data_IF_501634923820
#
_entry.id   IF_501634923820
#
_cell.length_a   1.000
_cell.length_b   1.000
_cell.length_c   1.000
_cell.angle_alpha   90.00
_cell.angle_beta   90.00
_cell.angle_gamma   90.00
#
_symmetry.space_group_name_H-M   'P 1'
#
loop_
_entity.id
_entity.type
_entity.pdbx_description
1 polymer ?
#
# COMPACT_ATOMS: atom_id res chain seq x y z
N UNK A 1 -29.07 19.85 28.29
CA UNK A 1 -28.00 19.45 28.25
C UNK A 1 -27.11 20.10 29.53
N UNK A 2 -26.79 20.12 30.60
CA UNK A 2 -26.10 20.88 31.60
C UNK A 2 -24.23 21.24 30.85
N UNK A 3 -24.28 22.06 31.33
CA UNK A 3 -22.38 22.79 30.99
C UNK A 3 -21.55 21.91 31.69
N UNK A 4 -21.75 20.98 32.33
CA UNK A 4 -20.90 19.92 33.26
C UNK A 4 -20.86 18.64 32.04
N UNK A 5 -22.09 18.27 31.80
CA UNK A 5 -21.64 17.53 30.64
C UNK A 5 -20.47 17.60 29.67
N UNK A 6 -20.50 18.91 28.88
CA UNK A 6 -19.38 19.18 27.85
C UNK A 6 -18.32 19.00 27.94
N UNK A 7 -17.60 19.96 29.47
CA UNK A 7 -16.26 20.31 29.83
C UNK A 7 -15.98 18.53 30.28
N UNK A 8 -16.61 17.50 30.89
CA UNK A 8 -16.26 16.27 30.81
C UNK A 8 -16.12 15.36 29.75
N UNK A 9 -16.77 16.31 28.68
CA UNK A 9 -16.29 16.02 27.17
C UNK A 9 -15.25 16.38 26.40
N UNK A 10 -14.91 17.19 27.04
CA UNK A 10 -13.66 17.93 26.50
C UNK A 10 -12.33 17.80 27.27
N UNK A 11 -12.74 17.23 28.34
CA UNK A 11 -11.19 16.86 29.05
C UNK A 11 -11.52 15.43 28.44
N UNK A 12 -12.34 14.17 28.47
CA UNK A 12 -11.90 13.26 28.02
C UNK A 12 -11.47 12.65 26.75
N UNK A 13 -11.77 14.04 25.87
CA UNK A 13 -10.66 13.80 24.69
C UNK A 13 -9.49 14.64 24.56
N UNK A 14 -9.34 15.10 25.57
CA UNK A 14 -7.78 15.75 25.83
C UNK A 14 -7.12 14.53 26.16
N UNK A 15 -7.31 13.82 27.39
CA UNK A 15 -6.80 12.43 27.98
C UNK A 15 -6.53 11.84 26.48
N UNK A 16 -7.49 11.70 25.82
CA UNK A 16 -7.46 9.97 24.70
C UNK A 16 -6.00 10.62 24.26
N UNK A 17 -6.23 12.26 23.63
CA UNK A 17 -5.31 13.01 22.68
C UNK A 17 -3.87 12.59 23.21
N UNK A 18 -3.49 12.72 24.62
CA UNK A 18 -2.15 12.38 25.13
C UNK A 18 -1.76 11.69 25.36
N UNK A 19 -2.81 10.51 25.47
CA UNK A 19 -2.57 9.03 25.19
C UNK A 19 -2.18 8.40 24.16
N UNK A 20 -2.60 8.92 22.79
CA UNK A 20 -2.45 8.66 21.72
C UNK A 20 -1.76 9.00 21.12
N UNK A 21 -0.79 10.42 21.83
CA UNK A 21 0.93 10.83 21.34
C UNK A 21 1.86 9.94 22.32
N UNK A 22 1.40 9.36 23.09
CA UNK A 22 2.31 8.07 23.89
C UNK A 22 2.76 6.68 22.44
N UNK A 23 1.94 6.77 21.68
CA UNK A 23 2.42 5.73 20.56
C UNK A 23 3.33 5.84 19.71
N UNK A 24 3.24 7.42 19.87
CA UNK A 24 4.34 7.72 18.51
C UNK A 24 5.67 6.99 18.82
N UNK A 25 5.80 6.05 17.61
CA UNK A 25 7.34 5.58 17.23
C UNK A 25 8.34 6.47 17.24
N UNK A 26 10.04 5.99 16.93
CA UNK A 26 10.90 7.14 17.47
C UNK A 26 11.45 7.20 16.04
N UNK A 27 11.27 6.04 15.10
CA UNK A 27 11.68 6.24 13.72
C UNK A 27 10.48 7.12 12.41
N UNK A 28 9.31 7.22 13.01
CA UNK A 28 8.51 7.54 11.97
C UNK A 28 8.69 9.54 11.85
N UNK A 29 8.33 9.48 10.47
CA UNK A 29 8.52 10.61 9.85
C UNK A 29 7.07 11.75 10.77
N UNK A 30 6.75 12.63 10.83
CA UNK A 30 5.89 13.72 10.77
C UNK A 30 4.47 13.18 10.13
N UNK A 31 4.79 13.14 8.61
CA UNK A 31 3.67 13.07 7.81
C UNK A 31 3.18 11.32 7.90
N UNK A 32 4.17 10.91 8.24
CA UNK A 32 3.41 9.07 8.59
C UNK A 32 2.90 9.02 9.98
N UNK A 33 3.47 10.10 10.93
CA UNK A 33 2.35 10.15 12.05
C UNK A 33 1.57 10.69 12.37
N UNK A 34 1.21 11.83 11.47
CA UNK A 34 0.15 12.66 11.24
C UNK A 34 -1.17 11.74 10.63
N UNK A 35 -0.89 11.04 9.50
CA UNK A 35 -1.71 9.82 9.23
C UNK A 35 -2.52 8.74 10.08
N UNK A 36 -1.14 8.12 10.60
CA UNK A 36 -0.88 7.24 11.84
C UNK A 36 -1.89 7.58 13.06
N UNK A 37 -1.75 8.68 13.26
CA UNK A 37 -2.33 9.28 14.59
C UNK A 37 -3.85 9.60 13.71
N UNK A 38 -4.32 9.92 12.70
CA UNK A 38 -5.60 10.04 12.71
C UNK A 38 -6.17 8.25 12.21
N UNK A 39 -5.10 7.56 12.02
CA UNK A 39 -5.68 5.84 11.84
C UNK A 39 -6.69 5.47 13.79
N UNK A 40 -5.23 5.53 14.52
CA UNK A 40 -5.79 5.66 15.65
C UNK A 40 -7.23 6.26 16.13
N UNK A 41 -6.87 7.83 16.45
CA UNK A 41 -8.89 8.16 16.82
C UNK A 41 -9.45 7.90 16.12
N UNK A 42 -9.71 7.47 14.69
CA UNK A 42 -10.76 6.98 14.06
C UNK A 42 -11.03 5.44 15.11
N UNK A 43 -10.26 4.41 14.98
CA UNK A 43 -10.53 3.00 15.36
C UNK A 43 -10.73 2.51 16.85
N UNK A 44 -10.02 3.86 17.67
CA UNK A 44 -9.54 3.90 19.51
C UNK A 44 -10.92 3.30 20.24
N UNK A 45 -12.15 3.99 19.86
CA UNK A 45 -13.22 3.37 20.51
C UNK A 45 -13.86 2.24 20.02
N UNK A 46 -13.69 1.31 19.08
CA UNK A 46 -13.58 -0.26 18.77
C UNK A 46 -13.16 -1.18 19.76
N UNK A 47 -11.80 -0.77 20.25
CA UNK A 47 -10.74 -1.46 20.71
C UNK A 47 -10.29 -1.00 22.08
N UNK A 48 -11.22 -2.26 23.35
CA UNK A 48 -11.12 -1.94 24.38
C UNK A 48 -9.57 -2.16 25.18
N UNK A 49 -8.96 -1.95 26.07
CA UNK A 49 -8.23 -2.97 26.75
C UNK A 49 -8.21 -4.48 26.70
N UNK A 50 -7.71 -5.13 26.47
CA UNK A 50 -5.98 -5.33 26.16
C UNK A 50 -5.82 -5.12 24.62
N UNK A 51 -6.59 -4.89 23.78
CA UNK A 51 -7.10 -5.30 22.55
C UNK A 51 -6.21 -3.65 21.64
N UNK A 52 -5.67 -2.98 22.51
CA UNK A 52 -5.39 -1.28 21.88
C UNK A 52 -3.64 -2.07 21.36
N UNK A 53 -2.79 -3.08 21.65
CA UNK A 53 -1.84 -3.69 21.02
C UNK A 53 -1.73 -3.90 19.65
N UNK A 54 -3.61 -4.76 19.66
CA UNK A 54 -3.92 -5.23 17.99
C UNK A 54 -3.92 -3.83 17.18
N UNK A 55 -4.56 -3.01 17.86
CA UNK A 55 -4.49 -1.43 16.89
C UNK A 55 -3.23 -1.08 16.62
N UNK A 56 -2.43 -0.78 17.53
CA UNK A 56 -0.78 -0.64 16.84
C UNK A 56 -0.80 -1.20 15.99
N UNK A 57 -0.48 -2.53 16.23
CA UNK A 57 0.05 -3.20 15.47
C UNK A 57 -0.62 -2.75 13.92
N UNK A 58 -2.03 -3.41 13.57
CA UNK A 58 -2.47 -2.60 12.33
C UNK A 58 -2.54 -1.43 12.22
N UNK A 59 -2.59 -0.15 12.92
CA UNK A 59 -2.11 0.94 12.75
C UNK A 59 0.04 1.40 11.62
N UNK A 60 0.70 0.35 12.30
CA UNK A 60 1.65 0.03 11.82
C UNK A 60 1.70 -0.70 10.20
N UNK A 61 0.64 -1.80 10.36
CA UNK A 61 1.12 -2.33 8.75
C UNK A 61 0.56 -1.53 7.81
N UNK A 62 -0.58 -0.80 8.13
CA UNK A 62 -1.06 0.36 7.52
C UNK A 62 -0.41 1.57 6.93
N UNK A 63 0.13 1.91 7.75
CA UNK A 63 1.12 3.22 7.58
C UNK A 63 2.46 2.78 7.18
N UNK A 64 2.84 1.68 7.05
CA UNK A 64 4.43 0.48 6.44
C UNK A 64 3.91 0.44 5.12
N UNK A 65 2.27 -0.11 4.82
CA UNK A 65 1.82 -0.32 2.97
C UNK A 65 1.75 1.15 2.74
N UNK A 66 0.93 1.97 3.08
CA UNK A 66 1.35 3.44 2.61
C UNK A 66 2.35 4.08 2.41
N UNK A 67 3.07 4.42 3.25
CA UNK A 67 4.60 4.97 3.36
C UNK A 67 5.92 4.25 2.61
N UNK A 68 5.57 3.07 2.69
CA UNK A 68 7.27 2.28 2.60
C UNK A 68 7.21 1.39 1.56
N UNK A 69 5.56 1.45 0.99
CA UNK A 69 5.24 -0.03 0.17
C UNK A 69 5.57 -1.84 0.98
N UNK A 70 4.90 -1.64 1.98
CA UNK A 70 5.38 -2.88 2.55
C UNK A 70 4.08 -3.99 2.06
N UNK A 71 4.93 -5.26 2.32
CA UNK A 71 3.76 -5.85 1.30
C UNK A 71 2.92 -6.90 2.34
N UNK A 72 2.01 -7.08 2.33
CA UNK A 72 1.41 -8.10 3.59
C UNK A 72 0.42 -9.39 2.88
N UNK A 73 -0.33 -9.97 3.43
CA UNK A 73 -1.51 -10.64 3.30
C UNK A 73 -2.83 -9.89 2.36
N UNK A 74 -3.15 -10.25 1.36
CA UNK A 74 -4.43 -8.96 0.50
C UNK A 74 -5.34 -8.79 1.84
N UNK A 75 -6.19 -10.38 2.37
CA UNK A 75 -7.01 -9.96 3.42
C UNK A 75 -6.97 -9.43 4.41
N UNK A 76 -5.41 -8.83 5.15
CA UNK A 76 -5.10 -8.04 6.21
C UNK A 76 -4.81 -6.55 5.40
N UNK A 77 -4.77 -6.73 4.09
CA UNK A 77 -4.14 -5.47 3.59
C UNK A 77 -5.76 -4.67 3.15
N UNK A 78 -7.18 -5.20 2.88
CA UNK A 78 -8.21 -5.26 2.55
C UNK A 78 -8.74 -4.76 3.78
N UNK A 79 -8.53 -5.42 5.00
CA UNK A 79 -8.71 -5.03 6.61
C UNK A 79 -8.41 -3.48 6.99
N UNK A 80 -7.29 -3.19 6.45
CA UNK A 80 -6.74 -2.21 7.11
C UNK A 80 -6.74 -0.98 6.75
N UNK A 81 -7.30 -1.16 5.10
CA UNK A 81 -7.61 -0.12 4.54
C UNK A 81 -9.22 0.12 4.70
N UNK A 82 -9.90 -0.72 5.23
CA UNK A 82 -11.45 -0.41 5.49
C UNK A 82 -11.70 0.40 6.40
N UNK A 83 -10.87 -0.32 7.70
CA UNK A 83 -10.24 0.57 8.91
C UNK A 83 -9.91 2.17 8.80
N UNK A 84 -9.15 2.23 7.64
CA UNK A 84 -8.53 3.47 7.27
C UNK A 84 -9.83 4.27 6.47
N UNK A 85 -10.71 4.29 5.99
CA UNK A 85 -11.67 5.02 5.16
C UNK A 85 -11.63 6.03 5.52
N UNK A 86 -11.79 7.04 4.47
CA UNK A 86 -11.64 8.68 4.95
C UNK A 86 -10.56 9.57 5.89
N UNK A 87 -9.75 8.48 5.84
CA UNK A 87 -8.34 9.38 5.74
C UNK A 87 -7.72 9.88 4.93
N UNK A 88 -7.19 11.11 4.56
CA UNK A 88 -6.91 11.94 3.37
C UNK A 88 -5.29 11.62 3.66
N UNK A 89 -4.42 11.07 3.11
CA UNK A 89 -2.96 10.97 2.99
C UNK A 89 -2.49 12.03 2.13
N UNK A 90 -1.96 13.21 2.29
CA UNK A 90 -1.43 13.91 1.67
C UNK A 90 0.18 13.71 1.15
N UNK A 91 0.64 13.53 -0.47
CA UNK A 91 2.12 13.28 -1.13
C UNK A 91 2.12 11.76 -0.83
N UNK A 92 1.25 10.65 -0.49
CA UNK A 92 1.60 9.72 -0.90
C UNK A 92 2.15 9.09 -1.35
N UNK A 93 3.67 8.37 -1.19
CA UNK A 93 4.71 8.24 -2.16
C UNK A 93 4.00 7.13 -3.59
N UNK A 94 4.45 7.38 -4.43
CA UNK A 94 3.84 6.06 -5.55
C UNK A 94 5.22 5.15 -5.36
N UNK A 95 4.53 3.96 -5.04
CA UNK A 95 5.90 2.99 -5.33
C UNK A 95 5.23 2.39 -6.61
N UNK A 96 5.71 2.53 -7.59
CA UNK A 96 5.90 1.64 -9.18
C UNK A 96 6.76 0.19 -8.47
N UNK A 97 6.15 -0.73 -8.65
CA UNK A 97 7.13 -1.99 -9.10
C UNK A 97 8.11 -1.97 -10.32
N UNK A 98 8.94 -2.77 -9.95
CA UNK A 98 10.05 -2.97 -11.10
C UNK A 98 8.69 -3.34 -12.29
N UNK A 99 7.89 -4.38 -12.13
CA UNK A 99 7.22 -5.03 -12.36
C UNK A 99 6.50 -4.17 -13.84
N UNK A 100 5.79 -3.19 -13.46
CA UNK A 100 4.87 -2.19 -13.29
C UNK A 100 5.66 -1.17 -14.30
N UNK A 101 6.99 -0.55 -14.19
CA UNK A 101 7.63 -0.06 -14.72
C UNK A 101 7.99 -1.28 -16.36
N UNK A 102 8.19 -2.50 -16.27
CA UNK A 102 8.64 -3.09 -17.30
C UNK A 102 7.55 -3.27 -18.22
N UNK A 103 6.34 -3.86 -17.39
CA UNK A 103 5.32 -3.40 -18.04
C UNK A 103 5.11 -2.19 -18.70
N UNK A 104 4.80 -1.03 -18.75
CA UNK A 104 4.68 -0.03 -18.84
C UNK A 104 6.17 -0.24 -20.28
N UNK A 105 7.49 -0.80 -20.31
CA UNK A 105 8.20 -0.36 -21.27
C UNK A 105 7.63 -1.48 -22.15
N UNK A 106 7.32 -2.38 -21.55
CA UNK A 106 6.82 -3.55 -23.45
C UNK A 106 5.35 -2.97 -23.78
N UNK A 107 4.75 -2.31 -23.46
CA UNK A 107 3.54 -0.82 -24.08
C UNK A 107 4.03 -0.29 -25.20
N UNK A 108 4.65 0.67 -24.46
CA UNK A 108 5.72 1.45 -25.31
C UNK A 108 6.40 0.80 -26.29
N UNK A 109 7.07 -0.53 -26.52
CA UNK A 109 7.91 -1.35 -27.04
C UNK A 109 6.64 -1.77 -28.71
N UNK A 110 5.81 -2.33 -27.94
CA UNK A 110 4.54 -2.83 -28.43
C UNK A 110 3.80 -1.74 -29.99
N UNK A 111 4.01 -0.48 -28.97
CA UNK A 111 3.25 0.44 -29.71
C UNK A 111 4.04 1.25 -30.95
N UNK A 112 5.10 1.38 -30.72
CA UNK A 112 6.31 1.96 -31.81
C UNK A 112 6.75 0.45 -32.75
N UNK A 113 6.25 -0.75 -32.63
CA UNK A 113 6.82 -1.43 -33.46
C UNK A 113 6.22 -1.19 -34.55
N UNK A 114 6.96 -0.55 -35.88
CA UNK A 114 6.58 -0.78 -37.08
C UNK A 114 6.41 -2.03 -37.71
N UNK A 115 5.67 -2.89 -38.51
CA UNK A 115 5.55 -3.75 -39.24
C UNK A 115 6.67 -4.61 -39.97
N UNK A 116 7.93 -5.17 -38.38
CA UNK A 116 8.35 -5.38 -39.13
C UNK A 116 9.10 -6.88 -38.30
N UNK A 117 8.37 -7.51 -37.93
CA UNK A 117 8.79 -9.03 -37.73
C UNK A 117 7.84 -10.12 -37.46
N UNK A 118 7.50 -10.55 -39.06
CA UNK A 118 6.85 -12.06 -38.94
C UNK A 118 8.09 -13.07 -38.64
N UNK A 119 8.07 -13.42 -37.28
CA UNK A 119 9.05 -14.53 -37.18
C UNK A 119 8.29 -15.32 -35.33
N UNK A 120 7.40 -15.89 -35.69
CA UNK A 120 7.12 -16.48 -35.14
C UNK A 120 7.70 -18.31 -34.98
N UNK A 121 8.65 -17.69 -34.27
CA UNK A 121 9.62 -19.31 -34.15
C UNK A 121 8.73 -20.47 -33.33
N UNK A 122 7.85 -21.46 -33.98
CA UNK A 122 7.65 -22.70 -33.11
C UNK A 122 8.77 -23.78 -33.30
N UNK A 123 8.95 -23.89 -32.06
CA UNK A 123 9.66 -25.33 -31.78
C UNK A 123 8.30 -26.12 -31.95
N UNK A 124 8.93 -27.43 -32.69
CA UNK A 124 8.33 -28.77 -32.87
C UNK A 124 9.62 -29.37 -33.31
N UNK A 125 10.04 -30.32 -32.57
CA UNK A 125 10.45 -31.50 -33.14
C UNK A 125 10.93 -32.03 -33.86
N UNK A 126 12.16 -32.50 -34.14
CA UNK A 126 13.30 -33.22 -34.84
C UNK A 126 12.41 -34.11 -36.03
N UNK A 127 12.70 -34.06 -37.22
CA UNK A 127 13.12 -35.24 -38.30
C UNK A 127 12.57 -34.28 -39.80
N UNK A 128 13.89 -35.14 -40.21
CA UNK A 128 14.47 -35.65 -41.78
C UNK A 128 14.32 -34.22 -42.63
N UNK A 129 15.52 -34.40 -43.37
CA UNK A 129 16.17 -34.45 -44.80
C UNK A 129 15.82 -33.35 -45.85
N UNK A 130 17.13 -32.97 -46.06
CA UNK A 130 17.07 -32.81 -47.98
C UNK A 130 17.84 -31.37 -48.03
N UNK A 131 19.07 -31.48 -48.68
CA UNK A 131 19.58 -31.02 -49.92
C UNK A 131 19.03 -29.33 -50.29
N UNK A 132 20.36 -28.38 -51.02
CA UNK A 132 20.14 -27.81 -51.63
C UNK A 132 21.07 -26.56 -51.79
N UNK A 133 22.65 -26.86 -52.49
CA UNK A 133 23.35 -25.48 -52.76
C UNK A 133 23.01 -24.79 -53.79
N UNK A 134 22.97 -23.33 -53.52
CA UNK A 134 23.81 -22.37 -54.91
C UNK A 134 24.50 -20.93 -54.87
N UNK A 135 25.23 -21.33 -55.23
CA UNK A 135 25.97 -19.99 -55.35
C UNK A 135 25.68 -19.06 -56.16
N UNK A 136 25.84 -17.20 -55.93
CA UNK A 136 26.37 -17.00 -56.57
C UNK A 136 26.58 -15.67 -55.55
#
# INVERSE_FOLDING_TARGET
MAEGDIEDFIEQNRHLAELVDTFRGLSESEKQWKARRAFLFRNINDFEDPHIDHLLALSMVWANNVFLGCRYNPDLLEKVKEMAEGIVVEDAPIFRTRDEIMKNQVTTLQNNASPCSQYTRTWTDGNNFGIGLSVV
#
